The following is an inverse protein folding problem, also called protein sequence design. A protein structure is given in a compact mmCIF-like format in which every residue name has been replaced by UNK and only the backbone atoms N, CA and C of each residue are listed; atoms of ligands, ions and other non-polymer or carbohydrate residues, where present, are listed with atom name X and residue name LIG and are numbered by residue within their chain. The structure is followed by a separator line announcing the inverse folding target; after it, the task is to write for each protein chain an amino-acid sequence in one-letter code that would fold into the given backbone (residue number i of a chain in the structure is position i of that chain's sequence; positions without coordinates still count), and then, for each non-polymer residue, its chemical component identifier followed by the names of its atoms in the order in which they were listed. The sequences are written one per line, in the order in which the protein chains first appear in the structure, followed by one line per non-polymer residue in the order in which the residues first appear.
data_IF_248617516745
#
_entry.id   IF_248617516745
#
_cell.length_a   1.000
_cell.length_b   1.000
_cell.length_c   1.000
_cell.angle_alpha   90.00
_cell.angle_beta   90.00
_cell.angle_gamma   90.00
#
_symmetry.space_group_name_H-M   'P 1'
#
loop_
_entity.id
_entity.type
_entity.pdbx_description
1 polymer ?
#
# COMPACT_ATOMS: atom_id res chain seq x y z
N UNK A 1 15.03 9.87 -12.10
CA UNK A 1 14.37 9.12 -11.23
C UNK A 1 13.14 9.17 -10.98
N UNK A 2 12.29 9.07 -12.00
CA UNK A 2 11.00 9.29 -12.31
C UNK A 2 10.24 9.35 -10.61
N UNK A 3 10.10 10.07 -10.14
CA UNK A 3 8.62 10.22 -9.20
C UNK A 3 7.47 9.60 -9.71
N UNK A 4 6.65 8.67 -9.99
CA UNK A 4 5.57 8.32 -10.15
C UNK A 4 4.83 9.17 -9.36
N UNK A 5 4.07 9.98 -10.32
CA UNK A 5 2.21 10.20 -9.53
C UNK A 5 1.38 9.45 -9.15
N UNK A 6 0.53 9.29 -8.06
CA UNK A 6 -0.23 8.10 -7.25
C UNK A 6 -1.19 7.89 -8.11
N UNK A 7 -1.34 8.94 -9.38
CA UNK A 7 -2.25 8.73 -10.27
C UNK A 7 -1.82 7.22 -10.97
N UNK A 8 -1.20 6.65 -11.12
CA UNK A 8 -0.15 5.27 -12.06
C UNK A 8 -0.31 3.98 -10.91
N UNK A 9 -1.12 3.89 -9.76
CA UNK A 9 -0.79 3.19 -8.42
C UNK A 9 -2.29 2.25 -8.91
N UNK A 10 -2.01 1.27 -9.11
CA UNK A 10 -3.57 0.19 -9.09
C UNK A 10 -4.15 -0.09 -7.74
N UNK A 11 -5.04 -0.31 -7.47
CA UNK A 11 -5.99 -0.66 -6.73
C UNK A 11 -5.07 -1.28 -5.87
N UNK A 12 -4.72 -2.62 -6.08
CA UNK A 12 -4.05 -3.58 -5.81
C UNK A 12 -2.51 -3.28 -5.17
N UNK A 13 -1.99 -2.03 -5.68
CA UNK A 13 -0.97 -1.83 -4.84
C UNK A 13 -1.08 -0.35 -3.73
N UNK A 14 -2.37 0.25 -4.23
CA UNK A 14 -2.66 1.24 -3.17
C UNK A 14 -3.20 -0.10 -1.90
N UNK A 15 -4.07 -0.44 -1.91
CA UNK A 15 -4.42 -1.67 -0.76
C UNK A 15 -3.07 -2.52 -0.19
N UNK A 16 -2.47 -2.75 -1.48
CA UNK A 16 -1.03 -3.20 -0.68
C UNK A 16 0.25 -2.64 0.63
N UNK A 17 -0.19 -1.22 0.26
CA UNK A 17 0.91 -0.30 0.88
C UNK A 17 0.01 0.10 2.11
N UNK A 18 -1.70 0.17 2.20
CA UNK A 18 -2.09 0.23 3.21
C UNK A 18 -2.24 -0.91 3.72
N UNK A 19 -2.15 -1.90 4.07
CA UNK A 19 -1.92 -3.34 4.55
C UNK A 19 -0.35 -3.44 5.26
N UNK A 20 0.63 -2.78 4.31
CA UNK A 20 2.33 -2.74 5.20
C UNK A 20 1.78 -2.04 6.08
N UNK A 21 1.16 -0.34 6.06
CA UNK A 21 0.84 0.41 7.01
C UNK A 21 0.58 -0.17 8.32
N UNK A 22 -0.75 -1.12 8.10
CA UNK A 22 -1.32 -1.70 9.51
C UNK A 22 -0.79 -2.36 9.80
N UNK A 23 0.28 -3.85 9.44
CA UNK A 23 0.78 -4.19 9.83
C UNK A 23 1.97 -3.80 10.42
N UNK A 24 2.76 -2.83 10.01
CA UNK A 24 3.74 -2.02 10.56
C UNK A 24 3.49 -1.66 11.49
N UNK A 25 2.40 -0.77 12.10
CA UNK A 25 1.42 0.01 12.94
C UNK A 25 1.50 -1.06 14.07
N UNK A 26 0.80 -2.37 13.70
CA UNK A 26 0.03 -3.39 15.05
C UNK A 26 1.10 -4.34 14.90
N UNK A 27 1.33 -5.31 14.37
CA UNK A 27 2.13 -6.82 14.72
C UNK A 27 3.52 -6.80 14.59
N UNK A 28 4.01 -5.29 13.84
CA UNK A 28 5.73 -5.46 13.76
C UNK A 28 6.30 -6.59 12.94
N UNK A 29 5.07 -7.54 12.31
CA UNK A 29 6.08 -8.33 11.50
C UNK A 29 5.52 -8.20 9.81
N UNK A 30 5.94 -7.59 9.30
CA UNK A 30 5.40 -7.22 7.57
C UNK A 30 6.39 -8.10 7.07
N UNK A 31 6.34 -9.80 7.20
CA UNK A 31 6.63 -10.53 6.04
C UNK A 31 5.70 -10.88 4.72
N UNK A 32 6.05 -11.12 3.75
CA UNK A 32 5.16 -11.48 2.36
C UNK A 32 4.18 -12.37 2.85
N UNK A 33 3.84 -13.37 4.13
CA UNK A 33 3.19 -14.41 4.53
C UNK A 33 1.79 -13.76 5.34
N UNK A 34 2.48 -12.62 5.35
CA UNK A 34 1.63 -11.87 6.94
C UNK A 34 0.60 -10.68 5.48
N UNK A 35 1.43 -10.13 4.97
CA UNK A 35 1.04 -9.48 3.92
C UNK A 35 -0.29 -10.30 2.73
N UNK A 36 -0.04 -10.95 2.09
CA UNK A 36 -0.58 -12.37 1.83
C UNK A 36 -2.25 -12.52 2.37
N UNK A 37 -2.20 -12.66 3.71
CA UNK A 37 -3.11 -13.13 4.64
C UNK A 37 -4.23 -11.57 4.53
N UNK A 38 -3.58 -10.78 5.36
CA UNK A 38 -3.95 -9.42 5.33
C UNK A 38 -4.88 -9.47 3.85
N UNK A 39 -4.56 -8.78 2.84
CA UNK A 39 -5.04 -8.72 1.92
C UNK A 39 -6.45 -9.76 1.30
N UNK A 40 -6.02 -11.21 1.14
CA UNK A 40 -6.94 -12.04 1.64
C UNK A 40 -8.24 -11.95 2.37
N UNK A 41 -8.13 -11.42 3.56
CA UNK A 41 -8.77 -11.36 4.09
C UNK A 41 -10.07 -9.66 3.72
N UNK A 42 -8.99 -8.79 3.16
CA UNK A 42 -9.24 -7.40 2.76
C UNK A 42 -10.44 -7.66 1.49
N UNK A 43 -9.97 -8.48 0.67
CA UNK A 43 -10.62 -8.66 -0.39
C UNK A 43 -11.91 -10.04 -0.99
N UNK A 44 -11.47 -11.04 0.95
CA UNK A 44 -13.05 -11.75 0.91
C UNK A 44 -12.25 -13.72 -0.45
N UNK A 45 -11.15 -13.54 -1.01
CA UNK A 45 -10.41 -14.46 -1.84
C UNK A 45 -9.53 -14.85 -1.70
N UNK A 46 -8.46 -15.75 -2.41
CA UNK A 46 -7.29 -16.24 -2.45
C UNK A 46 -6.68 -15.27 -3.10
N UNK A 47 -5.22 -14.57 -2.88
CA UNK A 47 -4.51 -13.67 -3.76
C UNK A 47 -3.28 -14.31 -3.97
N UNK A 48 -3.49 -14.65 -5.23
CA UNK A 48 -2.14 -15.35 -5.67
C UNK A 48 -0.86 -14.81 -5.53
N UNK A 49 0.08 -15.78 -5.61
CA UNK A 49 1.57 -15.57 -5.23
C UNK A 49 1.99 -14.40 -6.46
N UNK A 50 1.52 -14.89 -7.58
CA UNK A 50 1.94 -14.33 -9.30
C UNK A 50 1.06 -13.08 -9.30
N UNK A 51 0.69 -12.32 -8.42
CA UNK A 51 -0.59 -11.57 -8.54
C UNK A 51 0.85 -10.44 -7.37
N UNK A 52 0.31 -11.38 -5.69
CA UNK A 52 1.47 -10.09 -4.65
C UNK A 52 2.86 -9.75 -4.77
N UNK A 53 3.63 -10.77 -5.54
CA UNK A 53 4.78 -10.64 -5.22
C UNK A 53 5.69 -9.73 -6.62
N UNK A 54 5.32 -9.70 -7.37
CA UNK A 54 5.16 -8.92 -8.75
C UNK A 54 4.87 -7.47 -8.25
N UNK A 55 3.73 -7.36 -7.91
CA UNK A 55 3.67 -6.05 -6.88
C UNK A 55 4.30 -5.65 -5.99
N UNK A 56 4.59 -6.14 -5.06
CA UNK A 56 5.85 -6.29 -3.90
C UNK A 56 7.43 -5.75 -4.99
N UNK A 57 7.48 -6.27 -5.65
CA UNK A 57 8.66 -6.14 -6.74
C UNK A 57 8.79 -4.91 -6.96
N UNK A 58 7.50 -4.17 -7.89
CA UNK A 58 7.38 -2.86 -8.02
C UNK A 58 7.56 -2.10 -7.76
N UNK A 59 6.18 -1.98 -6.10
CA UNK A 59 6.40 -1.17 -5.30
C UNK A 59 7.96 -0.81 -4.41
N UNK A 60 8.70 -2.05 -4.88
CA UNK A 60 10.33 -1.98 -4.37
C UNK A 60 10.82 -1.13 -5.16
N UNK A 61 10.90 -1.17 -6.28
CA UNK A 61 11.75 -0.67 -7.62
C UNK A 61 11.36 0.73 -7.49
N UNK A 62 9.88 0.93 -7.51
CA UNK A 62 9.51 2.52 -7.22
C UNK A 62 9.57 2.97 -6.09
N UNK A 63 10.02 2.35 -5.23
CA UNK A 63 10.78 3.37 -3.94
C UNK A 63 9.55 3.19 -2.92
N UNK A 64 8.42 2.76 -2.65
CA UNK A 64 7.84 2.74 -2.13
C UNK A 64 7.51 2.11 -1.16
N UNK A 65 7.80 0.82 -0.94
CA UNK A 65 8.41 -0.52 -0.03
C UNK A 65 10.14 -0.71 0.21
N UNK A 66 10.54 0.00 1.33
CA UNK A 66 12.15 -1.27 1.30
C UNK A 66 11.73 -2.61 1.62
N UNK A 67 12.74 -3.33 1.20
CA UNK A 67 12.80 -4.75 1.34
C UNK A 67 14.11 -4.79 2.16
N UNK A 68 13.97 -5.73 3.26
CA UNK A 68 15.13 -6.21 4.12
C UNK A 68 14.77 -7.37 4.17
N UNK A 69 16.32 -8.21 3.85
CA UNK A 69 16.29 -9.72 4.11
C UNK A 69 16.41 -9.72 5.91
N UNK A 70 15.17 -10.87 6.13
CA UNK A 70 15.69 -10.94 7.69
C UNK A 70 16.05 -12.50 7.55
N UNK A 71 15.77 -13.65 6.81
CA UNK A 71 16.58 -14.80 6.70
C UNK A 71 16.78 -15.28 5.28
N UNK A 72 17.12 -16.30 4.72
CA UNK A 72 17.74 -16.45 3.32
C UNK A 72 16.46 -16.86 2.61
N UNK A 73 14.98 -16.97 2.94
CA UNK A 73 14.02 -17.33 2.10
C UNK A 73 12.76 -15.95 2.67
N UNK A 74 12.93 -15.36 3.74
CA UNK A 74 11.96 -14.11 4.67
C UNK A 74 12.45 -12.79 4.10
N UNK A 75 11.58 -12.63 3.35
CA UNK A 75 11.95 -10.98 3.58
C UNK A 75 10.88 -9.86 4.17
N UNK A 76 11.32 -8.98 5.28
CA UNK A 76 10.55 -7.90 5.38
C UNK A 76 10.10 -6.73 5.01
N UNK A 77 9.28 -6.36 4.93
CA UNK A 77 8.35 -4.82 3.58
C UNK A 77 8.48 -3.78 4.40
N UNK A 78 8.70 -2.86 4.45
CA UNK A 78 8.66 -1.82 5.17
C UNK A 78 8.12 -0.48 4.36
N UNK A 79 7.12 0.42 4.50
CA UNK A 79 6.86 1.51 4.05
C UNK A 79 8.44 2.54 3.87
N UNK A 80 8.79 2.81 3.00
CA UNK A 80 9.14 4.15 2.87
C UNK A 80 8.73 5.54 2.96
N UNK A 81 9.16 6.63 3.33
CA UNK A 81 8.90 7.85 3.36
C UNK A 81 7.93 8.25 2.36
N UNK A 82 8.09 7.77 1.25
CA UNK A 82 7.34 8.10 -0.24
C UNK A 82 6.12 7.13 -0.31
N UNK A 83 6.82 5.88 0.24
CA UNK A 83 4.85 5.41 0.30
C UNK A 83 4.03 5.81 1.32
N UNK A 84 4.76 6.36 2.58
CA UNK A 84 3.55 6.95 3.14
C UNK A 84 2.98 8.51 2.68
N UNK A 85 4.02 9.46 2.15
CA UNK A 85 3.53 9.80 1.21
C UNK A 85 1.86 9.87 0.50
N UNK A 86 2.47 8.53 -0.75
CA UNK A 86 1.79 8.26 -1.20
C UNK A 86 0.08 7.44 -1.07
N UNK A 87 0.44 7.33 0.37
CA UNK A 87 -0.83 7.31 1.00
C UNK A 87 -2.03 8.39 1.21
N UNK A 88 -1.04 9.19 2.14
CA UNK A 88 -1.79 10.71 2.51
C UNK A 88 -2.46 11.32 1.43
N UNK A 89 -1.60 11.36 0.54
CA UNK A 89 -1.89 11.93 -0.58
C UNK A 89 -3.39 11.34 -1.28
N UNK A 90 -3.83 9.91 -1.31
CA UNK A 90 -4.60 9.26 -1.53
C UNK A 90 -5.75 9.59 -1.07
N UNK A 91 -5.54 9.40 0.17
CA UNK A 91 -6.22 9.70 1.21
C UNK A 91 -7.11 11.45 1.32
N UNK A 92 -6.23 12.02 1.15
CA UNK A 92 -6.29 14.04 0.69
C UNK A 92 -7.59 13.92 -0.28
N UNK A 93 -6.66 13.07 -1.62
CA UNK A 93 -7.88 12.89 -2.51
C UNK A 93 -9.81 12.23 -2.20
N UNK A 94 -9.32 11.52 -1.84
CA UNK A 94 -10.64 11.00 -1.58
C UNK A 94 -11.54 11.71 -0.21
N UNK A 95 -11.13 12.41 0.27
CA UNK A 95 -11.44 13.43 1.34
C UNK A 95 -11.78 14.70 0.50
N UNK A 96 -11.29 15.22 -0.20
CA UNK A 96 -11.82 16.14 -0.87
C UNK A 96 -12.57 16.01 -2.14
N UNK A 97 -13.09 14.94 -2.27
CA UNK A 97 -14.51 14.15 -3.14
C UNK A 97 -15.59 13.98 -2.92
N UNK A 98 -15.07 13.65 -1.49
CA UNK A 98 -16.48 13.28 -0.05
C UNK A 98 -17.13 14.49 0.45
N UNK A 99 -16.38 15.66 0.40
CA UNK A 99 -16.47 16.55 1.23
C UNK A 99 -17.07 18.26 -0.16
N UNK A 100 -17.21 17.50 -1.39
CA UNK A 100 -17.38 18.76 -2.22
C UNK A 100 -18.94 18.87 -2.36
N UNK A 101 -19.75 17.83 -1.62
CA UNK A 101 -20.91 18.15 -1.18
C UNK A 101 -21.42 18.62 0.00
N UNK A 102 -20.54 19.66 0.34
CA UNK A 102 -20.75 20.56 1.99
C UNK A 102 -20.76 22.08 1.58
N UNK A 103 -20.38 22.55 0.38
CA UNK A 103 -20.07 23.81 -0.26
C UNK A 103 -20.92 24.57 -0.43
N UNK A 104 -22.51 23.68 -0.78
CA UNK A 104 -23.21 24.53 -2.05
C UNK A 104 -24.79 24.25 -0.85
N UNK A 105 -24.58 24.96 0.49
CA UNK A 105 -25.75 24.98 1.28
C UNK A 105 -25.52 26.52 1.64
N UNK A 106 -24.65 27.35 1.44
CA UNK A 106 -24.58 28.80 1.70
C UNK A 106 -24.60 29.63 0.31
N UNK A 107 -25.43 29.44 -0.22
CA UNK A 107 -26.09 30.69 -1.42
C UNK A 107 -27.39 30.92 -1.32
#
# INVERSE_FOLDING_TARGET
MSIRVISDLTEFQLTTLGVIAELDAREGDCYGLAIKRRLEDYYGEQVNHGRLYPNLDTLVQDGLVDKRPLDRRTNEYVLSDSGREALETRRDWINRKLNVGNDESDV
#
